data_IF_728453085382
#
_entry.id   IF_728453085382
#
_cell.length_a   1.000
_cell.length_b   1.000
_cell.length_c   1.000
_cell.angle_alpha   90.00
_cell.angle_beta   90.00
_cell.angle_gamma   90.00
#
_symmetry.space_group_name_H-M   'P 1'
#
loop_
_entity.id
_entity.type
_entity.pdbx_description
1 polymer ?
#
# COMPACT_ATOMS: atom_id res chain seq x y z
N UNK A 1 -18.65 10.24 -0.67
CA UNK A 1 -18.65 10.38 -1.84
C UNK A 1 -17.91 9.34 -2.78
N UNK A 2 -18.45 8.96 -3.83
CA UNK A 2 -18.71 8.07 -4.18
C UNK A 2 -17.38 7.87 -5.36
N UNK A 3 -16.52 7.63 -5.75
CA UNK A 3 -14.94 7.40 -6.01
C UNK A 3 -15.53 7.17 -7.72
N UNK A 4 -15.72 7.64 -8.68
CA UNK A 4 -15.51 7.00 -9.63
C UNK A 4 -14.33 6.14 -10.28
N UNK A 5 -14.35 4.89 -10.82
CA UNK A 5 -13.18 3.84 -10.97
C UNK A 5 -13.54 3.41 -12.29
N UNK A 6 -12.58 3.03 -12.99
CA UNK A 6 -12.60 2.47 -14.13
C UNK A 6 -12.02 0.81 -14.27
N UNK A 7 -12.35 -0.53 -14.89
CA UNK A 7 -11.63 -1.64 -14.48
C UNK A 7 -11.21 -1.74 -16.16
N UNK A 8 -9.97 -2.18 -16.17
CA UNK A 8 -8.78 -2.98 -17.38
C UNK A 8 -8.62 -3.89 -17.51
N UNK A 9 -7.88 -4.52 -18.30
CA UNK A 9 -7.47 -6.17 -18.23
C UNK A 9 -6.07 -5.85 -17.66
N UNK A 10 -5.63 -6.92 -17.26
CA UNK A 10 -4.27 -7.38 -16.72
C UNK A 10 -3.22 -7.07 -17.09
N UNK A 11 -2.35 -5.93 -16.95
CA UNK A 11 -0.99 -5.83 -17.49
C UNK A 11 -0.28 -7.09 -18.15
N UNK A 12 0.80 -6.68 -19.13
CA UNK A 12 1.79 -7.91 -18.90
C UNK A 12 3.05 -7.92 -17.76
N UNK A 13 3.29 -8.88 -17.24
CA UNK A 13 4.09 -8.98 -16.03
C UNK A 13 3.09 -8.66 -14.70
N UNK A 14 1.67 -8.33 -14.70
CA UNK A 14 1.33 -8.45 -13.09
C UNK A 14 1.56 -9.61 -12.67
N UNK A 15 1.19 -9.62 -11.28
CA UNK A 15 1.74 -10.81 -10.38
C UNK A 15 -0.31 -10.73 -9.99
N UNK A 16 -0.63 -11.71 -10.20
CA UNK A 16 -2.06 -11.28 -9.54
C UNK A 16 -2.38 -11.43 -8.03
N UNK A 17 -1.61 -12.30 -7.41
CA UNK A 17 -1.26 -12.09 -5.83
C UNK A 17 0.31 -12.60 -5.59
N UNK A 18 0.44 -11.77 -5.07
CA UNK A 18 2.05 -11.88 -3.46
C UNK A 18 1.60 -11.98 -2.40
N UNK A 19 2.13 -12.55 -1.35
CA UNK A 19 2.14 -12.89 -0.05
C UNK A 19 3.50 -12.91 0.01
N UNK A 20 4.09 -12.48 1.25
CA UNK A 20 5.42 -12.45 1.60
C UNK A 20 5.45 -13.08 3.34
N UNK A 21 6.08 -13.93 3.50
CA UNK A 21 6.05 -14.97 5.09
C UNK A 21 7.30 -14.07 5.66
N UNK A 22 7.05 -12.97 6.86
CA UNK A 22 8.20 -12.48 7.02
C UNK A 22 8.49 -13.05 8.47
N UNK A 23 8.45 -14.05 8.57
CA UNK A 23 9.09 -15.13 10.16
C UNK A 23 10.36 -14.66 10.07
N UNK A 24 10.65 -15.16 9.12
CA UNK A 24 12.94 -14.57 8.77
C UNK A 24 13.27 -13.60 9.54
N UNK A 25 12.40 -12.12 9.08
CA UNK A 25 12.99 -11.22 9.24
C UNK A 25 12.70 -10.97 11.16
N UNK A 26 11.68 -11.22 11.30
CA UNK A 26 11.24 -11.09 12.73
C UNK A 26 12.50 -12.10 13.70
N UNK A 27 12.66 -13.61 13.07
CA UNK A 27 13.60 -14.04 14.01
C UNK A 27 14.71 -13.83 14.05
N UNK A 28 15.39 -13.27 12.85
CA UNK A 28 16.36 -12.60 12.27
C UNK A 28 17.17 -11.57 13.04
N UNK A 29 16.50 -10.45 13.06
CA UNK A 29 16.08 -8.55 13.08
C UNK A 29 15.38 -8.13 14.19
N UNK A 30 14.49 -9.13 15.14
CA UNK A 30 13.21 -8.79 15.44
C UNK A 30 12.76 -7.88 15.06
N UNK A 31 12.43 -7.99 13.40
CA UNK A 31 11.32 -6.68 13.09
C UNK A 31 9.86 -7.61 12.91
N UNK A 32 9.01 -6.52 12.66
CA UNK A 32 7.83 -7.26 12.51
C UNK A 32 6.76 -5.57 12.26
N UNK A 33 6.22 -5.76 11.40
CA UNK A 33 5.00 -4.55 11.09
C UNK A 33 4.36 -4.18 11.82
N UNK A 34 4.38 -3.09 12.40
CA UNK A 34 4.19 -1.66 13.54
C UNK A 34 2.66 -1.19 13.07
N UNK A 35 2.75 -1.14 11.77
CA UNK A 35 1.71 0.09 10.97
C UNK A 35 0.48 -1.22 10.07
N UNK A 36 -0.62 -1.06 10.21
CA UNK A 36 -2.13 -2.23 9.71
C UNK A 36 -2.22 -1.33 8.23
N UNK A 37 -2.95 -1.79 7.60
CA UNK A 37 -3.20 -1.72 6.28
C UNK A 37 -3.85 -0.37 6.03
N UNK A 38 -5.13 -0.64 7.44
CA UNK A 38 -5.97 0.75 7.32
C UNK A 38 -4.94 1.76 7.80
N UNK A 39 -4.10 1.57 9.03
CA UNK A 39 -3.17 2.94 9.54
C UNK A 39 -2.80 3.62 8.18
N UNK A 40 -1.88 2.46 7.49
CA UNK A 40 -1.04 2.87 6.59
C UNK A 40 -1.68 3.73 5.23
N UNK A 41 -2.58 3.67 5.07
CA UNK A 41 -3.89 3.81 3.82
C UNK A 41 -4.23 5.46 4.31
N UNK A 42 -4.68 5.55 5.43
CA UNK A 42 -4.82 6.42 5.93
C UNK A 42 -3.59 7.45 5.88
N UNK A 43 -2.52 6.90 6.74
CA UNK A 43 -1.50 7.79 6.85
C UNK A 43 -0.98 8.30 5.26
N UNK A 44 -1.21 7.81 4.35
CA UNK A 44 -0.90 8.49 2.86
C UNK A 44 -1.61 8.89 2.32
N UNK A 45 -3.07 8.57 2.30
CA UNK A 45 -3.85 9.65 1.94
C UNK A 45 -4.21 11.33 2.69
N UNK A 46 -3.76 11.29 3.95
CA UNK A 46 -3.62 12.39 4.90
C UNK A 46 -2.44 13.24 4.20
N UNK A 47 -1.31 12.87 3.82
CA UNK A 47 -0.18 13.01 3.43
C UNK A 47 -0.20 13.36 1.89
N UNK A 48 -0.78 12.64 1.18
CA UNK A 48 -1.20 13.69 -0.21
C UNK A 48 -1.84 14.60 -0.23
N UNK A 49 -2.96 14.99 0.50
CA UNK A 49 -3.64 15.98 0.94
C UNK A 49 -2.82 16.36 1.18
N UNK A 50 -2.30 17.43 2.26
CA UNK A 50 -1.03 17.98 3.05
C UNK A 50 -0.59 18.38 1.84
N UNK A 51 -0.11 17.94 1.22
CA UNK A 51 1.25 17.93 -0.07
C UNK A 51 0.29 17.80 -1.85
N UNK A 52 -0.96 18.39 -1.72
CA UNK A 52 -1.49 18.79 -3.12
C UNK A 52 -0.48 19.28 -3.94
N UNK A 53 0.04 20.27 -3.56
CA UNK A 53 0.48 21.25 -4.59
C UNK A 53 2.11 20.74 -5.00
N UNK A 54 1.97 19.20 -4.76
CA UNK A 54 3.24 18.48 -5.48
C UNK A 54 2.66 17.82 -6.65
N UNK A 55 1.64 17.30 -6.81
CA UNK A 55 0.59 16.53 -7.65
C UNK A 55 -0.01 17.30 -8.93
N UNK A 56 0.06 18.80 -8.69
CA UNK A 56 -0.68 19.95 -9.40
C UNK A 56 -0.02 20.09 -11.07
#
# INVERSE_FOLDING_TARGET
REIPVTYTDWRPGDQHIFVADVRKAERQLGWRPTTSREDGVRRLFEWVVEHEALFA
#
